data_IF_859344622603
#
_entry.id   IF_859344622603
#
_cell.length_a   1.000
_cell.length_b   1.000
_cell.length_c   1.000
_cell.angle_alpha   90.00
_cell.angle_beta   90.00
_cell.angle_gamma   90.00
#
_symmetry.space_group_name_H-M   'P 1'
#
loop_
_entity.id
_entity.type
_entity.pdbx_description
1 polymer ?
#
# COMPACT_ATOMS: atom_id res chain seq x y z
N UNK A 1 26.29 -22.96 4.34
CA UNK A 1 24.65 -23.04 4.20
C UNK A 1 24.50 -21.58 4.68
N UNK A 2 23.81 -20.87 3.79
CA UNK A 2 22.92 -19.58 4.25
C UNK A 2 22.06 -19.72 3.28
N UNK A 3 21.07 -20.77 2.94
CA UNK A 3 19.94 -20.84 3.42
C UNK A 3 18.92 -19.53 2.81
N UNK A 4 18.12 -19.80 1.57
CA UNK A 4 17.03 -18.98 1.13
C UNK A 4 17.16 -17.94 0.63
N UNK A 5 17.35 -18.00 -0.90
CA UNK A 5 16.44 -18.47 -2.07
C UNK A 5 15.70 -17.81 -2.12
N UNK A 6 14.46 -17.16 -2.78
CA UNK A 6 13.08 -16.64 -2.83
C UNK A 6 12.78 -15.35 -1.91
N UNK A 7 13.14 -14.18 -2.53
CA UNK A 7 12.35 -13.10 -2.18
C UNK A 7 12.21 -12.22 -4.02
N UNK A 8 11.20 -12.89 -4.69
CA UNK A 8 10.75 -12.88 -6.00
C UNK A 8 10.09 -11.81 -5.86
N UNK A 9 11.19 -10.14 -6.99
CA UNK A 9 9.99 -9.21 -7.97
C UNK A 9 10.73 -9.85 -9.13
N UNK A 10 10.10 -10.22 -9.77
CA UNK A 10 10.12 -10.40 -11.20
C UNK A 10 8.90 -9.49 -11.53
N UNK A 11 9.20 -8.42 -11.38
CA UNK A 11 8.44 -6.67 -11.92
C UNK A 11 8.42 -6.68 -12.97
N UNK A 12 9.13 -8.06 -14.03
CA UNK A 12 8.52 -6.94 -15.46
C UNK A 12 6.80 -6.05 -15.67
N UNK A 13 6.97 -5.13 -15.16
CA UNK A 13 6.06 -4.48 -15.70
C UNK A 13 7.05 -3.12 -15.63
N UNK A 14 7.50 -2.32 -16.92
CA UNK A 14 7.91 -1.16 -17.45
C UNK A 14 8.47 -0.40 -16.55
N UNK A 15 9.23 0.15 -16.27
CA UNK A 15 9.95 0.95 -15.54
C UNK A 15 9.54 2.47 -16.32
N UNK A 16 8.12 2.49 -16.35
CA UNK A 16 7.94 3.99 -17.00
C UNK A 16 8.34 4.53 -15.96
N UNK A 17 9.45 5.57 -16.06
CA UNK A 17 9.73 6.66 -14.67
C UNK A 17 9.13 7.34 -15.22
N UNK A 18 7.48 7.65 -14.92
CA UNK A 18 7.08 8.72 -14.64
C UNK A 18 6.61 8.63 -13.07
N UNK A 19 6.33 10.12 -12.44
CA UNK A 19 6.58 10.39 -10.94
C UNK A 19 4.86 9.77 -10.54
N UNK A 20 4.15 9.74 -11.59
CA UNK A 20 2.49 9.01 -11.22
C UNK A 20 2.69 8.06 -10.52
N UNK A 21 3.50 6.70 -10.65
CA UNK A 21 3.51 4.89 -9.77
C UNK A 21 3.23 5.48 -8.53
N UNK A 22 1.95 4.97 -7.60
CA UNK A 22 2.35 4.58 -6.24
C UNK A 22 3.41 3.83 -6.02
N UNK A 23 4.40 3.90 -5.40
CA UNK A 23 5.20 2.86 -5.26
C UNK A 23 5.31 2.45 -3.05
N UNK A 24 5.03 1.13 -3.16
CA UNK A 24 4.73 0.87 -1.40
C UNK A 24 5.64 -0.40 -0.62
N UNK A 25 6.13 0.28 0.35
CA UNK A 25 6.98 -1.11 1.00
C UNK A 25 6.06 -1.50 2.49
N UNK A 26 6.06 -2.69 2.99
CA UNK A 26 5.78 -2.99 4.37
C UNK A 26 6.75 -3.49 5.02
N UNK A 27 7.43 -3.03 5.96
CA UNK A 27 8.16 -3.14 6.76
C UNK A 27 7.91 -4.47 7.92
N UNK A 28 8.98 -5.39 8.45
CA UNK A 28 8.82 -6.40 9.27
C UNK A 28 7.74 -5.79 10.69
N UNK A 29 8.12 -4.26 10.77
CA UNK A 29 7.76 -3.96 12.20
C UNK A 29 5.79 -3.87 11.93
N UNK A 30 6.14 -3.37 11.08
CA UNK A 30 3.95 -3.21 10.40
C UNK A 30 4.31 -1.97 9.95
N UNK A 31 4.89 -0.93 9.56
CA UNK A 31 4.94 0.27 9.06
C UNK A 31 5.04 -0.38 7.32
N UNK A 32 3.55 0.15 6.78
CA UNK A 32 3.43 0.14 5.49
C UNK A 32 3.93 1.89 5.19
N UNK A 33 4.73 2.05 4.49
CA UNK A 33 5.62 3.47 3.21
C UNK A 33 4.96 3.28 2.24
N UNK A 34 4.57 4.50 1.33
CA UNK A 34 3.74 4.11 0.56
C UNK A 34 4.33 5.99 -0.09
N UNK A 35 4.57 6.02 -1.15
CA UNK A 35 5.24 7.11 -2.34
C UNK A 35 4.62 7.14 -3.13
N UNK A 36 5.36 8.49 -4.20
CA UNK A 36 4.36 8.56 -5.23
C UNK A 36 3.43 10.16 -5.49
N UNK A 37 2.89 10.14 -6.38
CA UNK A 37 2.09 10.99 -6.61
C UNK A 37 0.72 11.23 -6.61
N UNK A 38 0.27 10.15 -7.53
CA UNK A 38 -1.19 9.59 -7.70
C UNK A 38 -1.81 8.68 -7.04
N UNK A 39 -2.70 8.56 -6.28
CA UNK A 39 -2.82 7.10 -5.56
C UNK A 39 -4.89 6.97 -6.00
N UNK A 40 -4.49 5.61 -6.57
CA UNK A 40 -5.86 5.38 -7.59
C UNK A 40 -6.66 4.99 -6.67
N UNK A 41 -7.97 5.07 -6.96
CA UNK A 41 -8.98 4.36 -6.39
C UNK A 41 -9.03 2.79 -6.12
N UNK A 42 -8.80 2.31 -5.07
CA UNK A 42 -8.99 0.45 -5.34
C UNK A 42 -10.81 0.13 -5.37
N UNK A 43 -10.84 -0.75 -5.38
CA UNK A 43 -12.25 -1.73 -5.70
C UNK A 43 -12.81 -2.72 -4.62
N UNK A 44 -13.29 -2.35 -4.11
CA UNK A 44 -13.52 -4.31 -2.89
C UNK A 44 -15.02 -4.68 -3.55
N UNK A 45 -14.62 -6.28 -3.52
CA UNK A 45 -15.50 -7.11 -4.15
C UNK A 45 -16.14 -7.94 -2.74
N UNK A 46 -17.49 -8.25 -2.84
CA UNK A 46 -17.72 -8.90 -1.62
C UNK A 46 -18.58 -10.18 -2.15
N UNK A 47 -18.06 -11.49 -2.09
CA UNK A 47 -18.09 -12.56 -2.36
C UNK A 47 -18.27 -13.76 -1.21
N UNK A 48 -19.63 -14.65 -0.97
CA UNK A 48 -19.57 -15.42 0.02
C UNK A 48 -19.18 -14.92 1.77
N UNK A 49 -19.60 -13.46 1.81
CA UNK A 49 -19.00 -13.11 2.97
C UNK A 49 -17.19 -12.62 3.05
N UNK A 50 -16.48 -13.05 2.21
CA UNK A 50 -15.46 -12.56 2.21
C UNK A 50 -15.23 -11.25 1.52
N UNK A 51 -14.32 -10.24 1.85
CA UNK A 51 -13.89 -8.83 1.22
C UNK A 51 -12.46 -8.72 0.60
N UNK A 52 -12.70 -8.89 -1.16
CA UNK A 52 -11.50 -8.99 -1.65
C UNK A 52 -11.72 -7.28 -1.90
N UNK A 53 -10.22 -7.03 -1.78
CA UNK A 53 -9.89 -5.45 -1.83
C UNK A 53 -8.50 -5.79 -3.59
N UNK A 54 -8.97 -4.48 -4.02
CA UNK A 54 -7.81 -4.61 -5.02
C UNK A 54 -6.31 -3.83 -4.54
N UNK A 55 -6.42 -2.73 -3.51
CA UNK A 55 -4.69 -2.50 -2.70
C UNK A 55 -4.12 -3.48 -2.66
N UNK A 56 -2.70 -3.18 -3.26
CA UNK A 56 -1.86 -4.16 -3.24
C UNK A 56 -1.36 -4.92 -1.81
N UNK A 57 -1.37 -3.95 -0.76
CA UNK A 57 -0.86 -4.55 0.66
C UNK A 57 -2.21 -5.22 1.57
N UNK A 58 -3.52 -5.08 0.94
CA UNK A 58 -4.58 -5.69 1.22
C UNK A 58 -4.07 -7.12 2.35
N UNK A 59 -3.82 -8.37 1.14
CA UNK A 59 -2.83 -9.06 1.46
C UNK A 59 -2.64 -9.26 2.87
N UNK A 60 -2.04 -7.90 3.52
CA UNK A 60 -0.91 -8.19 4.47
C UNK A 60 -1.73 -7.30 5.84
N UNK A 61 -3.02 -6.45 5.36
CA UNK A 61 -3.14 -5.82 6.15
C UNK A 61 -3.68 -5.96 7.88
N UNK A 62 -3.40 -7.47 8.39
CA UNK A 62 -3.33 -7.54 9.84
C UNK A 62 -1.94 -7.38 10.20
N UNK A 63 -1.15 -7.06 9.46
CA UNK A 63 0.35 -6.51 9.63
C UNK A 63 0.66 -5.14 10.00
N UNK A 64 -0.20 -4.62 9.28
CA UNK A 64 -0.22 -3.19 9.12
C UNK A 64 -0.42 -2.50 10.31
N UNK A 65 0.38 -1.57 11.21
CA UNK A 65 0.29 -0.97 12.95
C UNK A 65 0.55 0.46 12.50
N UNK A 66 1.39 0.75 10.96
CA UNK A 66 1.41 2.41 10.76
C UNK A 66 1.29 2.58 9.15
N UNK A 67 0.92 3.72 9.05
CA UNK A 67 1.24 3.73 7.82
C UNK A 67 1.65 5.19 7.78
N UNK A 68 2.41 5.43 6.61
CA UNK A 68 3.37 6.53 6.18
C UNK A 68 3.56 6.85 4.57
N UNK A 69 2.73 8.01 4.37
CA UNK A 69 2.12 9.00 3.33
C UNK A 69 3.17 9.75 3.25
N UNK A 70 4.51 9.12 1.99
CA UNK A 70 5.55 10.36 2.03
C UNK A 70 4.65 11.77 0.86
N UNK A 71 5.79 12.60 1.20
CA UNK A 71 5.06 13.65 0.51
C UNK A 71 5.95 13.35 -0.87
N UNK A 72 4.64 14.22 -1.91
CA UNK A 72 4.53 14.12 -3.29
C UNK A 72 2.73 13.14 -3.39
N UNK A 73 2.48 12.58 -2.21
CA UNK A 73 1.03 12.17 -2.97
C UNK A 73 0.43 13.38 -2.45
N UNK A 74 -1.00 13.16 -3.43
CA UNK A 74 -1.54 14.38 -3.26
C UNK A 74 -3.05 13.98 -3.05
N UNK A 75 -3.46 12.84 -3.37
CA UNK A 75 -4.39 12.32 -2.91
C UNK A 75 -4.45 10.76 -1.79
N UNK A 76 -5.45 10.31 -1.55
CA UNK A 76 -5.79 9.02 -0.63
C UNK A 76 -6.74 8.05 -1.69
N UNK A 77 -7.17 7.35 -2.63
CA UNK A 77 -8.04 6.78 -3.05
C UNK A 77 -8.53 6.13 -2.27
N UNK A 78 -10.16 5.53 -2.94
CA UNK A 78 -10.82 4.92 -1.83
C UNK A 78 -10.74 3.73 -1.77
N UNK A 79 -10.75 2.87 -0.71
CA UNK A 79 -10.77 1.28 -0.33
C UNK A 79 -9.23 1.42 -0.01
N UNK A 80 -8.53 2.29 0.30
CA UNK A 80 -6.63 1.89 0.04
C UNK A 80 -6.36 1.33 1.37
N UNK A 81 -7.11 1.65 2.90
CA UNK A 81 -6.90 1.37 3.55
C UNK A 81 -7.71 0.21 4.71
N UNK A 82 -8.65 -0.29 3.86
CA UNK A 82 -10.19 -1.15 4.86
C UNK A 82 -9.59 -1.96 5.23
N UNK A 83 -9.98 -2.62 6.73
CA UNK A 83 -9.64 -3.25 7.56
C UNK A 83 -8.63 -3.66 8.05
N UNK A 84 -7.75 -2.43 7.83
CA UNK A 84 -6.04 -2.42 8.90
C UNK A 84 -6.57 -2.27 10.48
N UNK A 85 -7.21 -3.38 10.63
CA UNK A 85 -7.82 -3.63 12.38
C UNK A 85 -6.85 -3.42 13.43
N UNK A 86 -5.31 -3.26 12.88
CA UNK A 86 -4.25 -3.36 13.56
C UNK A 86 -3.21 -1.68 13.66
N UNK A 87 -3.81 -1.23 12.71
CA UNK A 87 -3.84 0.36 12.69
C UNK A 87 -3.89 1.07 13.81
N UNK A 88 -2.59 1.63 13.99
CA UNK A 88 -2.70 2.61 15.55
C UNK A 88 -2.25 3.88 14.88
N UNK A 89 -1.55 4.51 14.02
CA UNK A 89 -0.68 5.50 13.54
C UNK A 89 -0.79 5.54 12.27
N UNK A 90 -1.08 6.89 11.66
CA UNK A 90 -1.14 7.06 10.20
C UNK A 90 -0.48 9.03 10.39
N UNK A 91 0.13 8.76 9.30
CA UNK A 91 1.29 9.92 8.99
C UNK A 91 1.07 10.65 7.48
N UNK A 92 -0.47 11.68 7.71
CA UNK A 92 -0.83 12.22 6.66
C UNK A 92 0.65 13.43 5.62
N UNK A 93 0.96 13.47 4.58
CA UNK A 93 1.71 14.73 4.48
C UNK A 93 0.83 15.83 4.09
N UNK A 94 1.02 17.12 4.13
CA UNK A 94 0.14 18.42 3.75
C UNK A 94 -0.05 18.72 2.65
N UNK A 95 0.81 17.78 1.21
CA UNK A 95 0.43 17.61 0.19
C UNK A 95 -0.85 16.77 -0.22
N UNK A 96 -0.94 16.06 1.03
CA UNK A 96 -2.85 15.40 0.32
C UNK A 96 -3.60 16.38 0.51
N UNK A 97 -4.32 16.69 -0.22
CA UNK A 97 -5.63 17.64 -0.47
C UNK A 97 -7.04 16.67 -0.31
N UNK A 98 -8.46 17.14 -0.11
CA UNK A 98 -9.11 16.35 0.15
C UNK A 98 -10.24 16.42 -1.05
#
# INVERSE_FOLDING_TARGET
MKKYLLIIILALFSFSATNAEIRWKLSDDGTLTISGTDMPDYTAKKENDKISVSAPWYSQKNKIKKIVIEDGVTSIGDWAFPECKNLTSITIPNSVTS
#
